data_IF_073705798596
#
_entry.id   IF_073705798596
#
_cell.length_a   1.000
_cell.length_b   1.000
_cell.length_c   1.000
_cell.angle_alpha   90.00
_cell.angle_beta   90.00
_cell.angle_gamma   90.00
#
_symmetry.space_group_name_H-M   'P 1'
#
loop_
_entity.id
_entity.type
_entity.pdbx_description
1 polymer ?
#
# COMPACT_ATOMS: atom_id res chain seq x y z
N UNK A 1 13.74 8.13 13.64
CA UNK A 1 12.42 7.58 14.25
C UNK A 1 11.64 7.71 15.23
N UNK A 2 11.77 8.59 16.14
CA UNK A 2 10.84 9.37 17.18
C UNK A 2 10.02 10.44 17.03
N UNK A 3 11.54 11.37 16.13
CA UNK A 3 10.61 12.64 15.31
C UNK A 3 9.84 12.77 14.39
N UNK A 4 9.92 11.16 13.17
CA UNK A 4 9.02 11.00 12.29
C UNK A 4 8.09 10.56 12.86
N UNK A 5 7.65 9.54 13.88
CA UNK A 5 6.35 9.01 14.44
C UNK A 5 5.82 10.27 14.92
N UNK A 6 6.28 11.16 16.14
CA UNK A 6 5.79 12.35 16.47
C UNK A 6 4.76 13.36 15.15
N UNK A 7 5.40 13.33 13.78
CA UNK A 7 5.22 14.32 13.41
C UNK A 7 3.50 13.81 12.38
N UNK A 8 3.77 12.22 12.34
CA UNK A 8 2.84 11.19 11.45
C UNK A 8 1.62 11.08 12.77
N UNK A 9 1.74 11.10 13.97
CA UNK A 9 0.51 10.97 14.87
C UNK A 9 -0.40 11.73 14.84
N UNK A 10 -1.76 11.57 15.38
CA UNK A 10 -2.97 12.28 15.27
C UNK A 10 -3.20 12.21 16.77
N UNK A 11 -4.44 12.98 17.22
CA UNK A 11 -5.12 12.96 18.50
C UNK A 11 -5.95 11.66 18.42
N UNK A 12 -5.62 10.73 19.85
CA UNK A 12 -6.45 9.50 19.91
C UNK A 12 -5.49 8.16 19.07
N UNK A 13 -4.75 8.21 18.56
CA UNK A 13 -3.76 7.40 17.95
C UNK A 13 -2.52 6.68 19.23
N UNK A 14 -2.30 5.44 18.93
CA UNK A 14 -2.33 4.65 20.10
C UNK A 14 -0.36 4.93 20.11
N UNK A 15 0.41 5.23 21.08
CA UNK A 15 1.55 5.23 21.20
C UNK A 15 2.87 4.34 20.13
N UNK A 16 2.03 3.16 20.00
CA UNK A 16 2.94 2.30 18.54
C UNK A 16 2.44 2.82 17.54
N UNK A 17 1.50 3.51 17.00
CA UNK A 17 0.68 3.61 15.70
C UNK A 17 1.94 4.44 15.04
N UNK A 18 1.75 4.00 14.15
CA UNK A 18 2.56 4.71 12.71
C UNK A 18 4.34 4.59 12.95
N UNK A 19 4.49 3.55 13.90
CA UNK A 19 6.18 3.21 14.34
C UNK A 19 6.77 2.83 13.10
N UNK A 20 5.92 1.73 12.56
CA UNK A 20 6.47 0.53 11.73
C UNK A 20 7.15 1.29 10.29
N UNK A 21 6.32 2.41 9.91
CA UNK A 21 6.23 3.36 8.53
C UNK A 21 7.03 4.19 8.71
N UNK A 22 7.10 5.03 10.12
CA UNK A 22 8.12 5.96 10.64
C UNK A 22 9.62 5.30 10.63
N UNK A 23 9.74 4.13 10.75
CA UNK A 23 11.05 3.46 11.22
C UNK A 23 11.37 3.20 9.29
N UNK A 24 10.28 2.43 8.44
CA UNK A 24 10.83 2.00 7.01
C UNK A 24 11.20 3.54 6.62
N UNK A 25 10.65 4.58 6.52
CA UNK A 25 11.17 5.98 6.07
C UNK A 25 12.08 6.07 6.34
N UNK A 26 12.49 6.00 7.82
CA UNK A 26 13.38 6.60 8.63
C UNK A 26 15.04 5.69 7.94
N UNK A 27 14.99 4.42 8.05
CA UNK A 27 15.89 3.33 7.21
C UNK A 27 16.46 3.81 5.53
N UNK A 28 15.24 3.82 4.62
CA UNK A 28 15.74 4.13 3.36
C UNK A 28 16.15 5.42 3.20
N UNK A 29 16.26 6.35 3.97
CA UNK A 29 16.50 7.47 3.97
C UNK A 29 18.15 7.49 4.81
N UNK A 30 17.95 7.03 5.60
CA UNK A 30 19.17 7.39 6.07
C UNK A 30 19.86 6.29 5.70
N UNK A 31 20.43 5.71 4.89
CA UNK A 31 20.89 4.19 4.69
C UNK A 31 21.05 4.81 2.68
N UNK A 32 20.13 5.56 2.31
CA UNK A 32 20.01 6.25 1.19
C UNK A 32 19.46 4.67 -0.17
N UNK A 33 18.98 3.89 0.84
CA UNK A 33 18.39 3.14 -0.25
C UNK A 33 17.46 3.46 -1.42
N UNK A 34 18.24 2.64 -2.29
CA UNK A 34 16.67 2.64 -4.22
C UNK A 34 16.07 1.61 -3.47
N UNK A 35 15.05 2.24 -2.84
CA UNK A 35 13.51 1.37 -2.50
C UNK A 35 12.56 2.27 -2.82
N UNK A 36 11.24 1.40 -2.50
CA UNK A 36 10.19 2.00 -2.89
C UNK A 36 9.11 1.53 -1.58
N UNK A 37 8.27 2.24 -1.32
CA UNK A 37 7.34 1.47 -0.05
C UNK A 37 6.26 1.21 -0.18
N UNK A 38 5.90 0.20 -0.28
CA UNK A 38 4.73 -0.68 -0.63
C UNK A 38 3.80 -0.61 0.46
N UNK A 39 2.30 0.54 0.76
CA UNK A 39 1.45 0.60 1.75
C UNK A 39 -0.03 0.93 1.14
N UNK A 40 -1.39 0.20 1.56
CA UNK A 40 -2.19 0.50 1.49
C UNK A 40 -2.89 2.26 2.30
N UNK A 41 -1.73 2.36 3.29
CA UNK A 41 -2.18 3.92 3.74
C UNK A 41 -1.43 5.06 3.42
N UNK A 42 -2.39 5.86 2.92
CA UNK A 42 -2.22 7.02 1.90
C UNK A 42 -1.93 8.20 3.33
N UNK A 43 -2.12 8.07 4.36
CA UNK A 43 -1.71 8.94 5.70
C UNK A 43 -0.10 8.96 5.56
N UNK A 44 0.55 7.10 5.42
CA UNK A 44 1.81 7.13 5.97
C UNK A 44 2.47 7.82 4.44
N UNK A 45 2.25 7.01 3.41
CA UNK A 45 2.31 7.78 2.31
C UNK A 45 3.30 9.20 2.09
N UNK A 46 1.93 10.47 2.45
CA UNK A 46 2.49 11.66 2.39
C UNK A 46 4.20 12.15 2.89
N UNK A 47 4.21 11.30 4.04
CA UNK A 47 5.58 11.00 4.90
C UNK A 47 7.04 10.61 4.32
N UNK A 48 6.78 9.91 2.95
CA UNK A 48 7.67 9.46 2.66
C UNK A 48 8.02 10.12 1.45
N UNK A 49 8.23 10.85 1.17
CA UNK A 49 9.18 11.99 0.25
C UNK A 49 10.38 12.17 0.53
N UNK A 50 11.20 11.66 -0.28
CA UNK A 50 10.76 11.90 -1.91
C UNK A 50 11.06 10.17 -2.01
N UNK A 51 11.21 9.11 -0.99
CA UNK A 51 10.59 7.51 -1.29
C UNK A 51 9.21 7.34 -2.13
N UNK A 52 9.37 6.87 -3.04
CA UNK A 52 8.45 6.31 -3.86
C UNK A 52 7.49 5.50 -3.02
N UNK A 53 6.35 5.64 -2.78
CA UNK A 53 4.92 4.93 -2.42
C UNK A 53 4.31 4.17 -3.99
N UNK A 54 4.03 2.96 -3.59
CA UNK A 54 3.18 1.86 -4.26
C UNK A 54 1.85 1.69 -3.68
N UNK A 55 0.62 1.93 -4.03
CA UNK A 55 -0.49 0.76 -3.68
C UNK A 55 -0.47 -0.44 -3.43
N UNK A 56 -1.27 -1.28 -2.49
CA UNK A 56 -1.13 -2.75 -2.48
C UNK A 56 -1.74 -3.03 -4.09
N UNK A 57 -3.00 -2.81 -4.27
CA UNK A 57 -3.73 -3.08 -5.86
C UNK A 57 -2.99 -2.70 -6.82
N UNK A 58 -2.23 -1.47 -6.80
CA UNK A 58 -1.22 -1.49 -8.17
C UNK A 58 0.11 -2.21 -7.92
N UNK A 59 0.34 -3.04 -6.98
CA UNK A 59 1.44 -4.13 -6.89
C UNK A 59 0.78 -5.00 -7.50
N UNK A 60 -0.23 -5.51 -6.97
CA UNK A 60 -1.16 -6.55 -7.67
C UNK A 60 -1.01 -6.51 -8.85
N UNK A 61 -1.69 -5.22 -9.83
CA UNK A 61 -1.77 -4.87 -11.17
C UNK A 61 0.04 -5.02 -12.04
N UNK A 62 0.95 -4.93 -10.97
CA UNK A 62 2.08 -5.10 -11.37
C UNK A 62 2.54 -6.17 -11.37
N UNK A 63 2.33 -7.38 -10.02
CA UNK A 63 2.60 -8.99 -10.88
C UNK A 63 1.42 -9.29 -11.39
N UNK A 64 0.42 -8.85 -11.86
CA UNK A 64 -0.35 -9.76 -12.77
C UNK A 64 0.66 -9.11 -14.58
N UNK A 65 0.93 -8.04 -14.86
CA UNK A 65 1.25 -7.76 -16.11
C UNK A 65 2.89 -8.73 -16.02
N UNK A 66 3.41 -8.76 -14.70
CA UNK A 66 4.85 -9.35 -15.27
C UNK A 66 4.39 -10.82 -15.15
N UNK A 67 3.20 -11.39 -15.40
CA UNK A 67 3.21 -12.72 -14.96
C UNK A 67 3.73 -13.42 -14.01
N UNK A 68 4.22 -12.73 -12.81
CA UNK A 68 3.91 -13.33 -11.84
C UNK A 68 2.98 -14.12 -10.56
N UNK A 69 1.94 -13.11 -11.13
CA UNK A 69 0.97 -14.33 -10.66
C UNK A 69 -0.22 -14.37 -11.77
N UNK A 70 -1.26 -15.10 -11.58
CA UNK A 70 -2.26 -15.07 -12.32
C UNK A 70 -3.80 -13.97 -12.47
N UNK A 71 -4.59 -14.05 -13.07
CA UNK A 71 -6.04 -13.65 -12.70
C UNK A 71 -6.23 -14.04 -11.79
N UNK A 72 -6.62 -15.59 -11.60
CA UNK A 72 -7.50 -16.12 -10.33
C UNK A 72 -6.69 -15.57 -9.28
N UNK A 73 -5.15 -15.51 -9.07
CA UNK A 73 -4.39 -15.18 -8.06
C UNK A 73 -4.84 -13.63 -7.44
N UNK A 74 -4.70 -12.97 -8.70
CA UNK A 74 -5.14 -11.50 -7.72
C UNK A 74 -6.72 -11.24 -7.64
N UNK A 75 -7.76 -12.00 -8.64
CA UNK A 75 -9.09 -11.87 -7.40
C UNK A 75 -9.25 -12.50 -6.47
N UNK A 76 -8.28 -13.74 -6.11
CA UNK A 76 -8.44 -14.46 -4.65
C UNK A 76 -7.73 -12.83 -4.17
N UNK A 77 -6.60 -12.67 -3.98
CA UNK A 77 -5.75 -11.53 -3.19
C UNK A 77 -7.36 -10.95 -2.61
N UNK A 78 -7.77 -9.97 -3.49
CA UNK A 78 -9.26 -9.06 -3.65
C UNK A 78 -10.19 -9.85 -2.67
N UNK A 79 -10.62 -11.41 -3.09
CA UNK A 79 -12.04 -11.33 -2.14
C UNK A 79 -11.29 -11.74 -0.18
N UNK A 80 -10.18 -12.09 -0.54
CA UNK A 80 -9.34 -12.97 0.88
C UNK A 80 -9.62 -10.80 1.82
N UNK A 81 -9.44 -9.88 0.91
CA UNK A 81 -9.43 -8.82 1.83
C UNK A 81 -10.99 -8.14 2.11
N UNK A 82 -11.64 -8.62 0.97
CA UNK A 82 -13.08 -8.48 1.71
C UNK A 82 -13.43 -8.98 2.33
N UNK A 83 -13.81 -10.43 2.32
CA UNK A 83 -13.81 -11.59 3.28
C UNK A 83 -13.59 -11.15 4.90
N UNK A 84 -12.72 -10.31 4.49
CA UNK A 84 -11.64 -10.13 5.93
C UNK A 84 -12.55 -9.21 6.38
N UNK A 85 -13.52 -7.99 6.19
CA UNK A 85 -14.08 -7.09 6.47
C UNK A 85 -13.48 -5.83 5.59
N UNK A 86 -12.27 -5.99 4.62
CA UNK A 86 -11.59 -4.60 4.28
C UNK A 86 -12.87 -4.40 2.92
N UNK A 87 -12.88 -2.88 2.33
CA UNK A 87 -12.92 -2.07 1.93
C UNK A 87 -12.08 -1.37 0.69
N UNK A 88 -12.63 -2.04 -0.44
CA UNK A 88 -11.65 -1.76 -1.39
C UNK A 88 -11.62 -0.47 -1.86
N UNK A 89 -10.47 -0.05 -3.09
CA UNK A 89 -10.34 1.43 -3.74
C UNK A 89 -11.86 1.90 -4.20
N UNK A 90 -12.59 3.26 -4.21
CA UNK A 90 -13.35 3.90 -4.24
C UNK A 90 -14.16 3.07 -5.97
N UNK A 91 -13.10 2.67 -6.44
CA UNK A 91 -13.16 2.26 -8.01
C UNK A 91 -13.75 0.87 -8.09
N UNK A 92 -12.91 0.14 -7.31
CA UNK A 92 -12.51 -1.28 -7.57
C UNK A 92 -13.82 -1.58 -6.41
N UNK A 93 -15.00 -1.41 -6.43
CA UNK A 93 -15.96 -1.72 -5.75
C UNK A 93 -16.56 -3.48 -5.56
N UNK A 94 -16.45 -3.73 -6.13
CA UNK A 94 -17.19 -5.42 -6.78
C UNK A 94 -15.49 -6.00 -7.39
N UNK A 95 -15.77 -6.88 -7.65
CA UNK A 95 -15.02 -7.86 -7.99
C UNK A 95 -14.73 -8.15 -9.82
N UNK A 96 -15.80 -7.28 -10.18
CA UNK A 96 -16.19 -7.61 -11.58
C UNK A 96 -15.62 -6.00 -12.22
N UNK A 97 -15.51 -4.99 -11.12
CA UNK A 97 -14.84 -3.91 -11.87
C UNK A 97 -13.44 -3.86 -11.12
N UNK A 98 -12.96 -4.77 -10.09
CA UNK A 98 -11.89 -4.49 -9.79
C UNK A 98 -10.67 -5.68 -11.15
N UNK A 99 -11.67 -7.05 -11.67
CA UNK A 99 -10.94 -7.71 -12.83
C UNK A 99 -10.79 -6.52 -14.24
N UNK A 100 -11.67 -5.48 -14.44
CA UNK A 100 -11.28 -4.63 -15.12
C UNK A 100 -10.25 -3.91 -15.62
N UNK A 101 -10.45 -3.32 -14.05
CA UNK A 101 -9.08 -2.20 -13.61
C UNK A 101 -7.65 -3.18 -13.94
N UNK A 102 -7.86 -4.42 -13.48
CA UNK A 102 -6.45 -5.15 -13.81
C UNK A 102 -6.14 -5.11 -14.91
N UNK A 103 -7.03 -5.54 -16.33
CA UNK A 103 -7.61 -6.00 -17.24
C UNK A 103 -7.06 -4.44 -18.00
N UNK A 104 -6.88 -2.99 -17.59
CA UNK A 104 -7.12 -2.34 -18.28
C UNK A 104 -5.76 -1.34 -18.72
N UNK A 105 -5.32 -0.37 -19.68
CA UNK A 105 -4.11 -0.14 -19.29
C UNK A 105 -3.88 1.21 -18.27
N UNK A 106 -2.43 1.64 -18.35
CA UNK A 106 -2.31 2.46 -17.14
C UNK A 106 -2.96 4.07 -17.47
#
# INVERSE_FOLDING_TARGET
>A
MRQLRLQMARPGDHPDEHLGEAETITIIRSRRLRALIATHDNGAARWADPVQCVGTWRLVKLALRKQSCSLDDALGVWQAFVDAGGHPPRDDRTVQEFRQWLESDW
#
